data_IF_521648383722
#
_entry.id   IF_521648383722
#
_cell.length_a   1.000
_cell.length_b   1.000
_cell.length_c   1.000
_cell.angle_alpha   90.00
_cell.angle_beta   90.00
_cell.angle_gamma   90.00
#
_symmetry.space_group_name_H-M   'P 1'
#
loop_
_entity.id
_entity.type
_entity.pdbx_description
1 polymer ?
#
# COMPACT_ATOMS: atom_id res chain seq x y z
N UNK A 1 20.06 11.12 21.26
CA UNK A 1 20.46 12.08 20.71
C UNK A 1 21.84 12.93 21.63
N UNK A 2 22.97 13.28 20.80
CA UNK A 2 24.14 14.26 21.51
C UNK A 2 23.34 15.76 21.54
N UNK A 3 23.51 16.02 22.73
CA UNK A 3 22.76 17.22 23.55
C UNK A 3 23.31 18.71 22.48
N UNK A 4 23.97 18.50 22.00
CA UNK A 4 24.24 19.96 20.75
C UNK A 4 23.44 19.83 19.70
N UNK A 5 22.91 18.82 19.26
CA UNK A 5 21.81 18.47 18.25
C UNK A 5 20.48 19.29 18.35
N UNK A 6 19.75 19.02 19.85
CA UNK A 6 18.78 19.81 19.48
C UNK A 6 18.26 21.72 19.74
N UNK A 7 19.77 22.13 20.02
CA UNK A 7 19.14 23.30 19.71
C UNK A 7 19.43 24.11 18.50
N UNK A 8 20.61 23.18 17.42
CA UNK A 8 20.77 23.24 16.46
C UNK A 8 19.75 23.07 15.36
N UNK A 9 18.80 22.08 15.82
CA UNK A 9 17.57 21.29 15.05
C UNK A 9 16.67 22.83 15.82
N UNK A 10 16.22 22.70 16.68
CA UNK A 10 15.42 23.82 16.81
C UNK A 10 15.64 25.60 16.39
N UNK A 11 16.65 25.78 15.95
CA UNK A 11 17.56 27.21 15.44
C UNK A 11 16.71 27.02 13.80
N UNK A 12 16.95 25.72 13.24
CA UNK A 12 16.75 25.27 11.64
C UNK A 12 15.06 25.60 11.77
N UNK A 13 14.25 24.94 12.77
CA UNK A 13 12.56 24.62 12.45
C UNK A 13 12.76 26.65 12.44
N UNK A 14 13.03 27.30 13.63
CA UNK A 14 12.92 28.72 13.45
C UNK A 14 12.78 29.28 12.42
N UNK A 15 13.88 28.85 11.46
CA UNK A 15 14.20 29.73 10.28
C UNK A 15 13.14 29.41 9.36
N UNK A 16 12.46 28.24 9.03
CA UNK A 16 11.37 27.87 8.38
C UNK A 16 10.31 28.59 8.88
N UNK A 17 10.04 28.89 9.99
CA UNK A 17 8.63 30.01 10.62
C UNK A 17 8.92 31.19 10.55
N UNK A 18 10.32 31.76 10.16
CA UNK A 18 10.81 32.86 9.74
C UNK A 18 10.24 33.56 7.93
N UNK A 19 10.21 32.43 7.10
CA UNK A 19 10.10 32.44 5.95
C UNK A 19 8.20 32.81 5.88
N UNK A 20 8.27 33.32 4.61
CA UNK A 20 6.71 34.33 4.31
C UNK A 20 6.19 32.92 4.72
N UNK A 21 4.30 33.34 5.01
CA UNK A 21 3.42 32.44 5.57
C UNK A 21 3.73 30.81 4.81
N UNK A 22 3.19 31.19 3.37
CA UNK A 22 2.95 30.21 2.45
C UNK A 22 3.76 29.46 2.42
N UNK A 23 5.38 29.72 2.56
CA UNK A 23 6.52 28.84 2.21
C UNK A 23 6.83 28.10 3.17
N UNK A 24 6.42 29.05 4.70
CA UNK A 24 6.28 28.00 5.97
C UNK A 24 5.88 27.14 6.13
N UNK A 25 4.18 27.67 5.47
CA UNK A 25 3.13 26.29 5.76
C UNK A 25 3.99 24.59 4.47
N UNK A 26 4.19 24.88 3.12
CA UNK A 26 5.19 24.69 2.47
C UNK A 26 6.16 23.69 3.04
N UNK A 27 7.00 24.38 3.44
CA UNK A 27 8.42 23.63 3.79
C UNK A 27 7.43 22.37 5.11
N UNK A 28 6.71 22.70 6.11
CA UNK A 28 6.10 22.14 6.97
C UNK A 28 5.16 20.75 6.38
N UNK A 29 4.04 20.55 5.38
CA UNK A 29 3.70 20.11 4.79
C UNK A 29 5.17 18.59 3.99
N UNK A 30 5.81 19.38 3.69
CA UNK A 30 7.01 18.46 2.74
C UNK A 30 7.92 18.16 3.78
N UNK A 31 8.25 18.73 5.03
CA UNK A 31 9.23 17.62 6.09
C UNK A 31 8.19 16.76 6.68
N UNK A 32 7.10 17.49 6.95
CA UNK A 32 6.13 16.26 8.27
C UNK A 32 5.73 15.03 7.02
N UNK A 33 5.43 14.97 5.51
CA UNK A 33 5.41 13.80 4.74
C UNK A 33 6.82 12.67 4.54
N UNK A 34 8.04 13.93 4.40
CA UNK A 34 8.94 13.00 4.49
C UNK A 34 9.44 12.22 5.54
N UNK A 35 9.04 12.82 6.77
CA UNK A 35 9.53 12.26 8.36
C UNK A 35 8.75 11.18 8.31
N UNK A 36 7.45 11.21 8.23
CA UNK A 36 6.55 9.87 8.29
C UNK A 36 6.48 8.83 7.40
N UNK A 37 7.52 9.38 6.05
CA UNK A 37 7.12 7.97 4.97
C UNK A 37 8.50 6.73 5.19
N UNK A 38 7.26 5.64 5.21
CA UNK A 38 8.23 4.41 5.63
C UNK A 38 9.78 4.09 4.30
N UNK A 39 9.83 4.80 3.44
CA UNK A 39 11.17 5.57 2.26
C UNK A 39 11.63 6.55 2.18
N UNK A 40 12.54 6.85 1.62
CA UNK A 40 12.41 8.30 0.55
C UNK A 40 11.62 8.33 -0.10
N UNK A 41 11.01 9.57 -0.72
CA UNK A 41 9.60 9.95 -1.46
C UNK A 41 10.07 10.24 -3.34
N UNK A 42 9.83 9.80 -4.20
CA UNK A 42 10.19 10.50 -5.23
C UNK A 42 9.06 11.85 -5.43
N UNK A 43 10.01 12.91 -6.06
CA UNK A 43 9.64 14.03 -6.54
C UNK A 43 8.21 14.11 -6.62
N UNK A 44 7.70 13.32 -7.66
CA UNK A 44 6.62 12.85 -7.65
C UNK A 44 5.36 12.63 -7.03
N UNK A 45 5.81 11.58 -6.11
CA UNK A 45 5.29 11.33 -5.05
C UNK A 45 4.91 12.15 -3.65
N UNK A 46 5.95 13.13 -3.40
CA UNK A 46 5.85 13.95 -2.06
C UNK A 46 5.05 15.08 -2.85
N UNK A 47 4.80 15.36 -3.99
CA UNK A 47 4.08 16.43 -4.14
C UNK A 47 3.00 15.99 -4.21
N UNK A 48 2.52 15.10 -4.63
CA UNK A 48 1.09 14.72 -4.79
C UNK A 48 0.63 14.57 -2.89
N UNK A 49 1.76 13.82 -2.07
CA UNK A 49 1.33 13.24 -0.74
C UNK A 49 1.65 14.20 0.42
N UNK A 50 2.18 15.69 -0.30
CA UNK A 50 2.58 16.32 1.02
C UNK A 50 1.13 17.30 0.76
N UNK A 51 0.44 16.99 -0.09
CA UNK A 51 -0.82 18.21 0.01
C UNK A 51 -0.54 19.42 -0.50
N UNK A 52 0.46 19.76 -0.81
CA UNK A 52 0.77 20.80 -1.72
C UNK A 52 -0.56 21.08 -2.85
N UNK A 53 -0.23 22.55 -2.98
CA UNK A 53 -1.47 23.08 -3.80
C UNK A 53 -0.37 22.55 -5.22
N UNK A 54 -1.68 22.37 -6.24
CA UNK A 54 -1.45 21.78 -7.75
C UNK A 54 -0.23 22.48 -8.36
N UNK A 55 0.29 24.03 -8.76
CA UNK A 55 0.43 25.05 -9.07
C UNK A 55 2.11 24.95 -8.32
N UNK A 56 2.32 24.83 -7.09
CA UNK A 56 3.05 24.86 -6.09
C UNK A 56 4.00 23.36 -6.52
N UNK A 57 3.37 22.11 -6.83
CA UNK A 57 3.77 20.99 -6.73
C UNK A 57 4.60 20.81 -8.01
N UNK A 58 4.50 21.56 -9.05
CA UNK A 58 5.26 21.67 -10.51
C UNK A 58 6.63 22.54 -9.75
N UNK A 59 7.10 23.22 -9.10
CA UNK A 59 8.24 23.54 -8.48
C UNK A 59 8.34 23.07 -7.12
N UNK A 60 8.50 21.71 -6.93
CA UNK A 60 8.56 21.20 -5.64
C UNK A 60 10.02 21.23 -5.07
N UNK A 61 10.82 21.25 -6.11
CA UNK A 61 12.45 21.36 -5.99
C UNK A 61 12.64 22.71 -5.10
N UNK A 62 12.18 23.97 -5.72
CA UNK A 62 12.42 25.09 -4.76
C UNK A 62 11.94 25.22 -2.91
N UNK A 63 10.86 24.29 -3.16
CA UNK A 63 10.39 24.06 -1.52
C UNK A 63 11.67 23.08 -1.02
N UNK A 64 11.48 22.15 -1.54
CA UNK A 64 12.60 21.23 -0.69
C UNK A 64 13.91 21.77 -0.81
N UNK A 65 14.50 22.82 -1.73
CA UNK A 65 15.35 23.60 -1.19
C UNK A 65 15.35 24.69 0.00
N UNK A 66 13.77 25.13 0.13
CA UNK A 66 13.60 25.73 1.56
C UNK A 66 14.15 24.83 2.55
N UNK A 67 13.76 23.76 2.37
CA UNK A 67 13.99 22.75 3.55
C UNK A 67 15.11 21.83 3.76
N UNK A 68 16.36 22.87 2.81
CA UNK A 68 17.65 22.17 2.45
C UNK A 68 18.29 21.89 4.22
N UNK A 69 17.79 22.40 5.38
CA UNK A 69 18.77 21.96 6.57
C UNK A 69 18.21 20.88 7.08
N UNK A 70 17.07 20.05 6.83
CA UNK A 70 16.63 18.58 6.86
C UNK A 70 16.60 17.82 5.58
N UNK A 71 16.17 18.13 4.68
CA UNK A 71 16.13 17.30 3.48
C UNK A 71 17.02 17.81 2.19
N UNK A 72 17.18 16.61 1.66
CA UNK A 72 17.96 16.59 0.44
C UNK A 72 17.96 15.59 -0.88
N UNK A 73 18.11 16.08 -2.08
CA UNK A 73 17.54 15.41 -3.04
C UNK A 73 18.59 14.70 -3.57
N UNK A 74 18.42 13.42 -4.19
CA UNK A 74 19.25 12.28 -4.30
C UNK A 74 18.26 11.77 -5.96
N UNK A 75 19.07 11.56 -6.72
CA UNK A 75 18.53 10.53 -8.35
C UNK A 75 16.77 10.83 -8.28
N UNK A 76 16.49 12.13 -7.49
CA UNK A 76 14.76 12.72 -7.74
C UNK A 76 14.03 11.92 -6.32
N UNK A 77 14.85 11.40 -5.03
CA UNK A 77 14.06 11.05 -4.06
C UNK A 77 14.85 11.97 -2.57
N UNK A 78 13.87 11.75 -2.14
CA UNK A 78 13.87 13.57 -1.17
C UNK A 78 14.61 12.30 0.15
N UNK A 79 15.34 12.66 0.80
CA UNK A 79 16.15 12.09 2.14
C UNK A 79 15.73 12.60 3.06
N UNK A 80 15.60 12.24 4.38
CA UNK A 80 16.09 13.01 5.65
C UNK A 80 17.50 12.98 5.76
N UNK A 81 18.41 14.23 6.08
CA UNK A 81 20.02 14.26 5.93
C UNK A 81 20.14 13.01 7.10
N UNK A 82 19.83 13.47 8.39
CA UNK A 82 20.41 12.32 9.11
C UNK A 82 19.18 11.47 10.12
N UNK A 83 19.52 10.30 10.40
CA UNK A 83 18.45 9.55 11.41
C UNK A 83 17.86 10.89 12.67
N UNK A 84 19.12 11.29 13.41
CA UNK A 84 18.84 12.36 14.42
C UNK A 84 17.84 13.55 14.14
N UNK A 85 17.51 13.59 12.95
CA UNK A 85 16.62 14.81 12.34
C UNK A 85 15.30 13.97 11.99
N UNK A 86 15.31 12.97 12.01
CA UNK A 86 14.26 12.14 12.54
C UNK A 86 13.10 12.19 13.88
N UNK A 87 14.48 11.64 14.35
CA UNK A 87 14.40 11.76 15.55
C UNK A 87 13.79 13.03 16.52
N UNK A 88 14.37 14.30 16.18
CA UNK A 88 14.00 14.96 16.90
C UNK A 88 12.71 15.74 16.10
N UNK A 89 12.37 15.77 14.78
CA UNK A 89 10.93 15.83 14.46
C UNK A 89 9.74 15.06 14.21
N UNK A 90 9.98 13.55 14.78
CA UNK A 90 8.67 13.53 15.46
C UNK A 90 8.38 14.00 16.87
N UNK A 91 9.23 14.16 17.70
CA UNK A 91 8.36 14.97 18.69
C UNK A 91 8.59 16.60 18.89
N UNK A 92 8.31 17.27 17.14
CA UNK A 92 8.25 18.76 17.22
C UNK A 92 6.46 18.88 16.97
N UNK A 93 6.54 19.74 17.59
CA UNK A 93 5.05 19.82 17.86
C UNK A 93 4.65 21.29 16.66
N UNK A 94 5.85 22.00 16.35
CA UNK A 94 5.85 23.07 15.24
C UNK A 94 5.79 22.37 13.65
N UNK A 95 6.18 21.44 13.54
CA UNK A 95 6.27 20.79 12.60
C UNK A 95 4.79 19.75 12.44
N UNK A 96 4.42 19.22 13.33
CA UNK A 96 3.44 18.26 13.43
C UNK A 96 2.75 19.09 14.76
N UNK A 97 2.02 19.87 13.97
CA UNK A 97 0.69 20.76 14.70
C UNK A 97 -0.39 20.30 15.35
N UNK A 98 -0.83 19.00 14.63
CA UNK A 98 -1.99 18.22 14.67
C UNK A 98 -1.40 16.61 15.77
N UNK A 99 -0.15 16.82 15.35
CA UNK A 99 0.67 15.78 16.23
C UNK A 99 0.68 14.22 14.87
N UNK A 100 2.03 13.48 15.26
CA UNK A 100 2.04 12.48 14.19
C UNK A 100 1.43 11.41 13.98
N UNK A 101 0.01 11.35 14.46
CA UNK A 101 -0.95 10.10 14.38
C UNK A 101 -1.36 11.21 13.23
N UNK A 102 -1.71 12.35 12.95
CA UNK A 102 -2.41 13.38 12.08
C UNK A 102 -1.39 12.91 11.11
N UNK A 103 -0.54 13.43 10.85
CA UNK A 103 0.08 13.94 9.93
C UNK A 103 0.43 12.25 8.96
N UNK A 104 0.38 11.07 9.66
CA UNK A 104 0.26 9.49 8.89
C UNK A 104 -1.72 9.29 8.69
N UNK A 105 -2.52 9.88 9.52
CA UNK A 105 -3.78 10.06 8.72
C UNK A 105 -4.07 10.62 7.67
N UNK A 106 -3.37 11.99 7.50
CA UNK A 106 -2.85 12.88 6.18
C UNK A 106 -2.45 11.98 5.07
N UNK A 107 -1.25 11.00 5.30
CA UNK A 107 -0.51 10.21 3.99
C UNK A 107 -1.74 9.56 3.69
N UNK A 108 -2.14 8.59 4.64
CA UNK A 108 -3.62 7.80 4.51
C UNK A 108 -4.34 8.46 3.53
N UNK A 109 -5.19 9.36 3.45
CA UNK A 109 -5.98 10.28 3.02
C UNK A 109 -5.94 10.61 1.67
N UNK A 110 -4.12 10.92 1.51
CA UNK A 110 -4.09 11.38 0.22
C UNK A 110 -3.48 10.50 -0.68
N UNK A 111 -3.24 9.39 0.04
CA UNK A 111 -3.07 7.90 -0.89
C UNK A 111 -4.01 7.36 -1.07
N UNK A 112 -4.99 7.56 -0.71
CA UNK A 112 -6.40 7.30 -1.36
C UNK A 112 -6.99 7.71 -2.43
N UNK A 113 -7.08 8.92 -1.91
CA UNK A 113 -7.32 9.94 -3.13
C UNK A 113 -6.17 10.03 -4.27
N UNK A 114 -5.38 9.42 -4.18
CA UNK A 114 -3.95 9.33 -5.70
C UNK A 114 -4.31 8.45 -6.38
N UNK A 115 -4.45 7.39 -5.27
CA UNK A 115 -4.82 5.78 -6.13
C UNK A 115 -6.49 5.81 -6.59
N UNK A 116 -7.13 6.60 -6.30
CA UNK A 116 -8.99 6.84 -6.77
C UNK A 116 -8.80 7.22 -7.95
N UNK A 117 -7.59 8.51 -8.20
CA UNK A 117 -7.81 9.01 -9.53
C UNK A 117 -6.42 8.68 -10.18
N UNK A 118 -5.51 7.86 -10.10
CA UNK A 118 -4.73 7.15 -10.74
C UNK A 118 -5.07 5.89 -11.58
N UNK A 119 -5.50 4.96 -10.57
CA UNK A 119 -5.73 4.00 -11.03
C UNK A 119 -6.85 3.45 -11.63
N UNK A 120 -6.83 2.97 -12.94
CA UNK A 120 -7.78 2.32 -13.94
C UNK A 120 -7.09 1.07 -14.26
N UNK A 121 -8.33 0.67 -15.10
CA UNK A 121 -8.05 -1.38 -15.93
C UNK A 121 -6.90 -0.71 -16.92
N UNK A 122 -5.69 -1.41 -16.78
CA UNK A 122 -4.80 -1.51 -17.96
C UNK A 122 -3.82 -0.33 -17.83
N UNK A 123 -3.34 0.04 -16.28
CA UNK A 123 -2.33 1.07 -15.98
C UNK A 123 -1.23 1.46 -17.35
N UNK A 124 -1.17 -0.04 -17.58
CA UNK A 124 0.36 -0.13 -18.94
C UNK A 124 0.10 0.03 -19.97
N UNK A 125 -1.08 -0.27 -20.64
CA UNK A 125 -1.59 -0.71 -21.89
C UNK A 125 -1.57 -1.95 -22.66
N UNK A 126 -1.63 -2.82 -21.28
CA UNK A 126 -0.94 -4.44 -22.16
C UNK A 126 -1.98 -5.39 -22.63
N UNK A 127 -2.65 -4.85 -23.05
CA UNK A 127 -3.95 -5.29 -23.96
C UNK A 127 -4.44 -6.82 -23.75
N UNK A 128 -4.00 -7.22 -23.30
CA UNK A 128 -3.88 -8.89 -22.90
C UNK A 128 -3.52 -9.52 -21.64
N UNK A 129 -4.54 -10.25 -21.22
CA UNK A 129 -4.93 -11.44 -20.01
C UNK A 129 -3.10 -12.27 -19.72
N UNK A 130 -2.78 -12.48 -20.51
CA UNK A 130 -1.61 -13.47 -20.72
C UNK A 130 -0.02 -12.52 -20.80
N UNK A 131 -0.36 -11.36 -21.14
CA UNK A 131 1.23 -10.67 -20.92
C UNK A 131 2.16 -10.73 -19.04
N UNK A 132 2.83 -11.32 -19.64
CA UNK A 132 3.92 -11.60 -18.26
C UNK A 132 4.60 -10.49 -17.70
N UNK A 133 4.27 -10.67 -16.41
CA UNK A 133 5.40 -9.57 -15.47
C UNK A 133 6.80 -9.24 -15.89
N UNK A 134 7.82 -10.27 -16.45
CA UNK A 134 8.66 -10.17 -16.78
C UNK A 134 8.92 -9.52 -18.06
N UNK A 135 7.89 -9.47 -19.33
CA UNK A 135 7.92 -8.97 -20.48
C UNK A 135 7.37 -7.45 -20.42
N UNK A 136 7.07 -7.32 -18.98
CA UNK A 136 6.18 -5.82 -19.24
C UNK A 136 7.72 -4.79 -19.34
N UNK A 137 7.04 -3.66 -20.24
CA UNK A 137 8.30 -2.46 -20.06
C UNK A 137 7.31 -1.22 -18.98
N UNK A 138 8.20 -0.60 -18.22
CA UNK A 138 7.51 0.16 -17.87
C UNK A 138 7.19 1.73 -18.95
N UNK A 139 5.86 2.30 -18.71
CA UNK A 139 5.64 3.29 -19.86
C UNK A 139 6.62 5.00 -19.27
N UNK A 140 6.91 5.73 -20.49
CA UNK A 140 7.28 6.61 -20.31
C UNK A 140 6.72 7.82 -20.88
N UNK A 141 5.83 8.93 -19.87
CA UNK A 141 6.21 9.16 -18.61
C UNK A 141 5.30 7.67 -18.36
N UNK A 142 5.78 7.11 -16.44
CA UNK A 142 5.15 6.24 -15.67
C UNK A 142 3.92 6.74 -15.01
N UNK A 143 2.48 6.50 -15.74
CA UNK A 143 1.26 6.57 -15.34
C UNK A 143 1.45 6.20 -13.63
N UNK A 144 1.95 5.51 -13.01
CA UNK A 144 2.14 5.21 -11.80
C UNK A 144 2.61 5.52 -10.80
N UNK A 145 3.91 6.37 -11.29
CA UNK A 145 4.98 6.96 -10.70
C UNK A 145 4.41 7.92 -9.59
N UNK A 146 3.02 8.71 -9.51
CA UNK A 146 2.64 9.04 -8.22
C UNK A 146 2.26 8.51 -7.35
N UNK A 147 1.72 7.52 -8.16
CA UNK A 147 0.85 6.35 -6.69
C UNK A 147 1.38 5.34 -5.89
N UNK A 148 2.67 5.31 -6.82
CA UNK A 148 3.75 3.62 -6.61
C UNK A 148 3.83 3.71 -4.53
N UNK A 149 4.20 4.61 -4.07
CA UNK A 149 4.09 4.94 -3.07
C UNK A 149 2.85 4.67 -2.30
N UNK A 150 1.75 5.09 -1.85
CA UNK A 150 0.52 4.72 -1.87
C UNK A 150 0.16 3.39 -2.15
N UNK A 151 0.27 2.97 -3.31
CA UNK A 151 -0.26 1.47 -3.59
C UNK A 151 0.60 0.30 -2.34
N UNK A 152 1.92 0.83 -1.88
CA UNK A 152 2.32 -0.07 -0.99
C UNK A 152 1.91 0.40 0.65
N UNK A 153 2.03 1.75 0.84
CA UNK A 153 2.00 2.02 2.00
C UNK A 153 0.43 2.48 3.03
N UNK A 154 -0.35 2.78 1.64
CA UNK A 154 -1.83 3.06 2.72
C UNK A 154 -2.15 2.44 3.70
N UNK A 155 -2.32 1.28 4.25
CA UNK A 155 -2.41 0.82 5.20
C UNK A 155 -1.76 0.70 6.24
N UNK A 156 -0.41 0.82 5.98
CA UNK A 156 0.62 1.36 7.19
C UNK A 156 0.54 2.49 7.77
N UNK A 157 0.28 3.72 6.80
CA UNK A 157 -0.28 5.19 7.60
C UNK A 157 -1.62 5.16 8.19
N UNK A 158 -2.74 4.15 7.80
CA UNK A 158 -3.79 4.36 8.59
C UNK A 158 -3.83 3.34 10.23
N UNK A 159 -3.31 2.01 9.83
CA UNK A 159 -2.59 1.68 11.22
C UNK A 159 -1.70 2.07 12.16
N UNK A 160 -0.52 2.87 11.83
CA UNK A 160 -0.21 4.08 12.86
C UNK A 160 -0.68 5.08 13.30
N UNK A 161 -1.58 5.81 12.48
CA UNK A 161 -3.09 6.76 12.52
C UNK A 161 -4.06 6.39 13.49
N UNK A 162 -4.09 5.49 13.89
CA UNK A 162 -5.07 4.55 14.49
C UNK A 162 -4.22 4.00 15.95
N UNK A 163 -2.60 3.19 15.79
CA UNK A 163 -2.42 2.95 17.25
C UNK A 163 -1.99 4.41 17.68
N UNK A 164 -1.56 5.07 17.28
CA UNK A 164 -1.09 6.31 18.26
C UNK A 164 -2.72 7.48 19.13
N UNK A 165 -3.05 7.27 19.14
CA UNK A 165 -4.02 7.98 20.41
C UNK A 165 -3.92 9.43 19.68
N UNK A 166 -5.37 9.69 18.91
CA UNK A 166 -5.70 11.04 18.11
C UNK A 166 -6.63 11.68 19.51
N UNK A 167 -6.49 13.71 19.35
CA UNK A 167 -7.69 13.76 20.37
C UNK A 167 -8.88 14.21 19.03
N UNK A 168 -9.07 13.56 17.78
CA UNK A 168 -9.84 13.19 16.89
C UNK A 168 -10.29 11.79 16.63
N UNK A 169 -11.18 11.30 17.00
CA UNK A 169 -11.51 9.77 16.40
C UNK A 169 -11.42 9.32 15.25
N UNK A 170 -10.36 8.62 14.55
CA UNK A 170 -10.37 7.87 12.74
C UNK A 170 -11.67 7.27 12.67
N UNK A 171 -12.59 7.76 11.94
CA UNK A 171 -13.44 7.31 11.64
C UNK A 171 -13.51 6.64 10.06
N UNK A 172 -12.70 6.08 9.04
CA UNK A 172 -12.41 5.64 8.16
C UNK A 172 -12.63 4.29 7.90
N UNK A 173 -13.18 3.39 9.29
CA UNK A 173 -13.49 2.01 9.10
C UNK A 173 -14.51 1.64 9.55
N UNK A 174 -15.58 2.19 8.34
CA UNK A 174 -16.95 2.08 8.68
C UNK A 174 -17.58 2.01 7.87
N UNK A 175 -18.85 1.45 7.17
CA UNK A 175 -19.67 0.98 5.74
C UNK A 175 -19.63 2.35 5.37
N UNK A 176 -19.23 2.13 4.11
CA UNK A 176 -19.42 3.63 3.39
C UNK A 176 -18.16 4.80 3.48
N UNK A 177 -17.10 4.42 4.42
CA UNK A 177 -16.27 5.32 4.96
C UNK A 177 -15.51 5.33 3.35
N UNK A 178 -14.48 5.38 4.05
CA UNK A 178 -13.14 5.49 2.84
C UNK A 178 -12.58 5.00 2.62
N UNK A 179 -12.46 3.42 3.23
CA UNK A 179 -11.71 2.36 2.89
C UNK A 179 -12.46 1.67 2.34
N UNK A 180 -14.01 1.72 2.61
CA UNK A 180 -15.37 0.95 1.75
C UNK A 180 -15.45 1.58 0.27
N UNK A 181 -15.18 2.68 0.45
CA UNK A 181 -15.45 3.41 -1.11
C UNK A 181 -14.31 3.15 -2.18
N UNK A 182 -13.05 3.11 -1.29
CA UNK A 182 -11.86 2.40 -2.43
C UNK A 182 -12.00 1.19 -2.61
N UNK A 183 -12.09 0.22 -1.63
CA UNK A 183 -12.25 -1.04 -1.92
C UNK A 183 -13.41 -1.31 -3.07
N UNK A 184 -14.36 -1.00 -2.45
CA UNK A 184 -15.17 -1.30 -3.71
C UNK A 184 -15.16 -1.18 -5.15
N UNK A 185 -14.72 0.03 -5.55
CA UNK A 185 -14.70 0.65 -6.62
C UNK A 185 -13.31 0.40 -7.14
N UNK A 186 -12.25 0.07 -6.60
CA UNK A 186 -10.98 0.63 -6.98
C UNK A 186 -9.72 -1.32 -6.34
N UNK A 187 -10.00 -1.89 -5.77
CA UNK A 187 -9.39 -2.91 -5.69
C UNK A 187 -9.16 -3.87 -6.98
N UNK A 188 -9.27 -3.94 -8.11
CA UNK A 188 -8.64 -4.77 -9.06
C UNK A 188 -7.87 -3.80 -9.51
N UNK A 189 -8.11 -2.67 -9.57
CA UNK A 189 -7.18 -1.46 -10.43
C UNK A 189 -5.85 -1.83 -9.04
N UNK A 190 -6.52 -1.87 -8.24
CA UNK A 190 -5.09 -1.81 -7.22
C UNK A 190 -4.14 -3.38 -7.14
N UNK A 191 -5.05 -4.03 -7.34
CA UNK A 191 -4.16 -5.21 -7.68
C UNK A 191 -3.24 -5.22 -8.75
N UNK A 192 -3.85 -5.05 -9.79
CA UNK A 192 -2.94 -4.77 -10.86
C UNK A 192 -1.80 -4.08 -10.80
N UNK A 193 -2.12 -2.35 -10.17
CA UNK A 193 -0.83 -1.87 -9.38
C UNK A 193 0.14 -2.56 -8.81
N UNK A 194 -0.29 -3.18 -8.17
CA UNK A 194 0.73 -4.06 -6.65
C UNK A 194 1.53 -5.46 -7.91
N UNK A 195 0.64 -5.85 -8.78
CA UNK A 195 1.46 -6.79 -9.59
C UNK A 195 2.43 -5.93 -10.69
N UNK A 196 1.97 -5.01 -11.24
CA UNK A 196 2.94 -3.85 -12.16
C UNK A 196 4.15 -3.33 -10.71
N UNK A 197 3.68 -3.55 -9.51
CA UNK A 197 4.67 -2.69 -9.18
C UNK A 197 5.82 -4.03 -8.66
N UNK A 198 5.45 -5.40 -8.68
CA UNK A 198 6.14 -6.32 -7.86
C UNK A 198 5.87 -6.48 -6.43
N UNK A 199 4.25 -5.49 -6.07
CA UNK A 199 4.53 -5.86 -4.68
C UNK A 199 3.02 -6.42 -3.93
N UNK A 200 2.60 -7.25 -4.87
CA UNK A 200 1.43 -8.26 -4.34
C UNK A 200 1.85 -9.08 -2.68
N UNK A 201 3.04 -9.30 -2.51
CA UNK A 201 3.15 -9.42 -0.87
C UNK A 201 2.55 -8.61 -0.28
N UNK A 202 3.16 -7.24 0.04
CA UNK A 202 2.55 -5.71 0.17
C UNK A 202 1.36 -5.69 0.43
N UNK A 203 0.77 -6.07 -0.45
CA UNK A 203 -0.88 -6.49 -0.64
C UNK A 203 -1.51 -7.24 0.24
N UNK A 204 -1.16 -8.46 0.21
CA UNK A 204 -1.47 -9.46 1.57
C UNK A 204 -1.16 -8.99 2.77
N UNK A 205 -0.13 -8.72 3.44
CA UNK A 205 -0.15 -7.96 4.47
C UNK A 205 -0.97 -6.79 4.69
N UNK A 206 -1.23 -5.95 3.61
CA UNK A 206 -1.87 -4.72 3.77
C UNK A 206 -3.54 -5.19 4.23
N UNK A 207 -4.13 -6.21 3.56
CA UNK A 207 -5.13 -6.73 3.63
C UNK A 207 -5.70 -7.76 4.96
N UNK A 208 -4.17 -8.47 5.19
CA UNK A 208 -4.70 -8.50 6.35
C UNK A 208 -4.10 -7.70 8.25
N UNK A 209 -3.67 -6.79 7.64
CA UNK A 209 -3.94 -5.46 8.87
C UNK A 209 -5.16 -4.97 8.71
N UNK A 210 -6.29 -4.68 7.54
CA UNK A 210 -7.37 -4.11 7.57
C UNK A 210 -8.12 -5.25 8.21
N UNK A 211 -7.70 -6.61 7.67
CA UNK A 211 -9.16 -7.35 8.82
C UNK A 211 -8.64 -7.52 10.68
N UNK A 212 -7.17 -7.50 11.23
CA UNK A 212 -7.20 -7.14 12.33
C UNK A 212 -7.22 -5.79 12.88
N UNK A 213 -7.76 -5.35 12.17
CA UNK A 213 -7.98 -3.72 12.58
C UNK A 213 -9.67 -3.57 12.74
N UNK A 214 -10.55 -4.37 11.83
CA UNK A 214 -11.66 -4.82 12.02
C UNK A 214 -11.89 -5.58 13.24
N UNK A 215 -12.85 -5.41 14.64
CA UNK A 215 -13.51 -6.43 15.28
C UNK A 215 -14.14 -7.51 14.55
N UNK A 216 -14.20 -8.47 14.86
CA UNK A 216 -14.59 -9.41 14.30
C UNK A 216 -16.44 -9.79 14.58
N UNK A 217 -16.69 -9.25 15.50
CA UNK A 217 -17.90 -9.02 16.62
C UNK A 217 -18.48 -8.26 15.26
N UNK A 218 -18.67 -7.13 15.01
CA UNK A 218 -19.50 -6.14 14.13
C UNK A 218 -19.74 -6.40 12.75
N UNK A 219 -19.41 -7.74 11.83
CA UNK A 219 -20.10 -8.31 10.78
C UNK A 219 -20.72 -7.33 10.09
N UNK A 220 -19.92 -6.03 10.00
CA UNK A 220 -20.32 -4.98 8.74
C UNK A 220 -20.21 -5.12 7.40
N UNK A 221 -20.80 -4.58 6.00
CA UNK A 221 -20.70 -4.80 4.95
C UNK A 221 -18.82 -4.39 4.39
N UNK A 222 -18.30 -3.62 5.41
CA UNK A 222 -16.46 -3.19 5.67
C UNK A 222 -16.18 -4.57 5.68
N UNK A 223 -16.54 -5.15 6.73
CA UNK A 223 -15.90 -6.44 7.38
C UNK A 223 -16.00 -7.33 6.01
N UNK A 224 -16.67 -7.97 5.56
CA UNK A 224 -17.21 -8.58 4.95
C UNK A 224 -16.59 -8.85 3.52
N UNK A 225 -16.68 -7.55 3.02
CA UNK A 225 -16.14 -6.93 2.08
C UNK A 225 -14.47 -6.82 1.84
N UNK A 226 -13.48 -6.46 3.04
CA UNK A 226 -12.30 -6.81 3.72
C UNK A 226 -11.97 -8.20 4.03
N UNK A 227 -12.71 -8.97 4.26
CA UNK A 227 -12.84 -10.87 4.31
C UNK A 227 -12.74 -11.36 3.06
N UNK A 228 -13.07 -10.79 1.95
CA UNK A 228 -13.76 -11.34 0.69
C UNK A 228 -12.43 -11.32 -0.11
N UNK A 229 -12.17 -9.90 0.16
CA UNK A 229 -11.13 -8.97 -0.58
C UNK A 229 -9.73 -9.77 -0.29
N UNK A 230 -9.37 -10.17 1.06
CA UNK A 230 -8.66 -10.95 1.37
C UNK A 230 -8.26 -12.31 1.05
N UNK A 231 -9.44 -13.42 1.03
CA UNK A 231 -9.56 -14.18 0.07
C UNK A 231 -9.07 -14.41 -1.40
N UNK A 232 -9.83 -13.33 -1.60
CA UNK A 232 -9.30 -13.28 -3.37
C UNK A 232 -8.24 -13.04 -3.85
N UNK A 233 -7.05 -12.18 -2.58
CA UNK A 233 -5.84 -11.60 -3.00
C UNK A 233 -5.03 -13.31 -2.96
N UNK A 234 -5.63 -13.45 -1.65
CA UNK A 234 -4.61 -14.98 -1.53
C UNK A 234 -5.16 -15.99 -2.51
N UNK A 235 -5.91 -16.41 -2.88
CA UNK A 235 -6.56 -17.70 -4.05
C UNK A 235 -5.55 -16.98 -5.31
N UNK A 236 -5.66 -15.45 -5.62
CA UNK A 236 -5.39 -15.18 -7.33
C UNK A 236 -3.94 -14.58 -7.19
N UNK A 237 -3.49 -14.35 -6.20
CA UNK A 237 -2.68 -13.25 -6.09
C UNK A 237 -0.67 -13.61 -6.75
N UNK A 238 -0.89 -15.13 -6.89
CA UNK A 238 0.20 -15.79 -7.81
C UNK A 238 -0.38 -15.62 -8.98
N UNK A 239 -1.20 -15.59 -9.66
CA UNK A 239 -1.45 -15.19 -11.06
C UNK A 239 -1.53 -13.69 -11.19
N UNK A 240 -2.11 -13.51 -10.60
CA UNK A 240 -2.32 -11.86 -10.76
C UNK A 240 -0.66 -11.36 -10.76
N UNK A 241 0.30 -11.88 -9.91
CA UNK A 241 1.29 -11.31 -9.73
C UNK A 241 2.27 -11.30 -10.88
N UNK A 242 2.32 -12.71 -11.66
CA UNK A 242 2.82 -13.20 -13.00
C UNK A 242 2.14 -12.15 -14.36
N UNK A 243 0.60 -11.96 -14.08
CA UNK A 243 0.14 -11.75 -15.23
C UNK A 243 -1.05 -10.64 -14.45
N UNK A 244 -0.67 -9.03 -14.66
CA UNK A 244 -1.28 -7.97 -13.98
C UNK A 244 -2.76 -8.22 -14.33
N UNK A 245 -3.22 -7.76 -15.84
CA UNK A 245 -4.75 -8.16 -16.15
C UNK A 245 -5.34 -9.36 -15.74
N UNK A 246 -4.33 -10.94 -14.99
CA UNK A 246 -5.35 -11.96 -14.57
C UNK A 246 -6.22 -11.84 -13.94
N UNK A 247 -6.33 -10.31 -13.18
CA UNK A 247 -6.97 -9.38 -11.73
C UNK A 247 -8.39 -9.57 -12.45
N UNK A 248 -8.57 -9.15 -13.93
CA UNK A 248 -10.04 -8.81 -14.72
C UNK A 248 -10.52 -10.43 -15.46
N UNK A 249 -9.86 -10.94 -15.67
CA UNK A 249 -9.80 -12.26 -16.14
C UNK A 249 -10.17 -13.84 -15.35
N UNK A 250 -8.86 -14.23 -15.06
CA UNK A 250 -8.88 -15.90 -14.30
C UNK A 250 -9.76 -15.44 -12.96
N UNK A 251 -9.09 -14.26 -12.05
CA UNK A 251 -9.29 -13.92 -10.82
C UNK A 251 -11.06 -13.99 -10.42
N UNK A 252 -11.47 -12.80 -11.28
CA UNK A 252 -13.09 -12.74 -11.64
C UNK A 252 -14.08 -13.84 -11.76
N UNK A 253 -13.43 -14.41 -12.40
CA UNK A 253 -14.00 -15.83 -13.08
C UNK A 253 -14.12 -17.07 -12.66
N UNK A 254 -12.78 -17.11 -12.39
CA UNK A 254 -12.82 -18.49 -10.80
C UNK A 254 -13.06 -18.41 -9.49
N UNK A 255 -13.49 -16.94 -9.04
CA UNK A 255 -13.98 -16.71 -7.55
C UNK A 255 -14.99 -17.60 -7.75
N UNK A 256 -15.69 -17.76 -6.29
CA UNK A 256 -17.23 -17.92 -5.94
C UNK A 256 -18.44 -17.02 -6.53
N UNK A 257 -19.45 -17.25 -6.63
CA UNK A 257 -20.31 -16.60 -7.12
C UNK A 257 -20.88 -15.28 -5.96
N UNK A 258 -20.69 -15.86 -5.15
CA UNK A 258 -21.27 -15.27 -4.02
C UNK A 258 -20.18 -13.98 -3.38
N UNK A 259 -19.11 -14.32 -4.20
CA UNK A 259 -17.70 -13.23 -3.66
C UNK A 259 -17.80 -11.66 -3.73
N UNK A 260 -18.44 -10.80 -3.17
CA UNK A 260 -18.34 -9.64 -2.94
C UNK A 260 -17.23 -9.40 -3.80
N UNK A 261 -16.37 -9.01 -4.07
CA UNK A 261 -15.18 -8.56 -4.90
C UNK A 261 -15.80 -8.74 -6.46
N UNK A 262 -15.94 -10.35 -6.61
CA UNK A 262 -16.29 -10.40 -8.23
C UNK A 262 -17.93 -10.06 -8.21
N UNK A 263 -18.45 -9.80 -7.60
CA UNK A 263 -20.22 -9.26 -8.06
C UNK A 263 -20.06 -7.40 -8.25
N UNK A 264 -19.44 -7.30 -7.11
CA UNK A 264 -18.73 -5.20 -7.16
C UNK A 264 -17.82 -5.32 -8.55
N UNK A 265 -17.11 -6.22 -9.52
CA UNK A 265 -16.04 -5.79 -10.50
C UNK A 265 -16.84 -6.74 -11.21
N UNK A 266 -18.32 -7.29 -11.82
CA UNK A 266 -18.73 -8.32 -13.05
C UNK A 266 -18.62 -7.46 -14.15
N UNK A 267 -18.50 -5.87 -14.14
CA UNK A 267 -18.54 -5.10 -15.13
C UNK A 267 -17.17 -5.02 -15.73
N UNK A 268 -16.14 -5.86 -15.57
CA UNK A 268 -14.74 -5.44 -15.66
C UNK A 268 -14.47 -6.86 -16.51
N UNK A 269 -15.57 -8.00 -16.43
CA UNK A 269 -15.04 -9.45 -17.04
C UNK A 269 -15.36 -9.03 -18.50
N UNK A 270 -14.19 -9.84 -19.04
CA UNK A 270 -13.98 -10.12 -20.45
C UNK A 270 -15.07 -10.63 -21.40
N UNK A 271 -15.72 -9.77 -22.26
CA UNK A 271 -17.14 -10.44 -22.89
C UNK A 271 -16.69 -11.30 -23.63
N UNK A 272 -15.42 -11.79 -23.94
CA UNK A 272 -14.95 -13.05 -24.81
C UNK A 272 -15.18 -14.24 -24.66
N UNK A 273 -14.94 -14.18 -22.85
CA UNK A 273 -15.23 -15.83 -21.98
C UNK A 273 -16.83 -16.15 -21.82
N UNK A 274 -17.44 -16.64 -23.36
CA UNK A 274 -18.99 -16.85 -23.02
C UNK A 274 -19.49 -17.74 -22.39
N UNK A 275 -18.79 -18.50 -21.87
CA UNK A 275 -18.67 -19.91 -21.19
C UNK A 275 -17.85 -19.89 -19.49
N UNK A 276 -18.70 -19.15 -18.34
CA UNK A 276 -18.29 -18.97 -17.35
C UNK A 276 -18.24 -20.71 -17.09
N UNK A 277 -17.30 -21.19 -15.84
CA UNK A 277 -17.23 -22.27 -15.22
C UNK A 277 -18.00 -22.37 -14.27
N UNK A 278 -18.42 -23.83 -14.21
CA UNK A 278 -19.37 -23.60 -12.79
C UNK A 278 -18.69 -23.41 -11.43
N UNK A 279 -18.63 -22.86 -11.05
CA UNK A 279 -18.25 -21.81 -9.41
C UNK A 279 -19.02 -22.56 -8.39
N UNK A 280 -18.27 -22.82 -6.99
CA UNK A 280 -18.76 -23.14 -5.84
C UNK A 280 -19.01 -21.38 -5.50
N UNK A 281 -21.30 -21.90 -4.67
CA UNK A 281 -21.24 -20.64 -4.05
C UNK A 281 -20.46 -19.65 -3.10
N UNK A 282 -19.64 -20.00 -2.34
CA UNK A 282 -19.08 -19.25 -1.13
C UNK A 282 -17.66 -20.23 -1.45
N UNK A 283 -16.82 -19.58 -1.06
CA UNK A 283 -15.70 -19.54 -0.44
C UNK A 283 -15.19 -20.93 0.41
N UNK A 284 -14.42 -21.48 0.01
CA UNK A 284 -14.22 -23.26 0.97
C UNK A 284 -13.17 -22.76 2.03
N UNK A 285 -12.97 -23.35 3.04
CA UNK A 285 -12.02 -23.20 4.27
C UNK A 285 -10.76 -23.19 3.74
N UNK A 286 -10.20 -23.45 2.54
CA UNK A 286 -9.06 -23.50 2.16
C UNK A 286 -8.40 -21.87 1.69
N UNK A 287 -7.66 -21.30 2.83
CA UNK A 287 -7.19 -20.40 2.40
C UNK A 287 -5.75 -19.81 1.59
N UNK A 288 -5.58 -20.72 1.30
CA UNK A 288 -4.54 -21.10 0.39
C UNK A 288 -3.71 -22.43 0.23
N UNK A 289 -2.96 -22.40 -1.15
CA UNK A 289 -2.62 -23.91 -1.26
C UNK A 289 -1.54 -23.66 -2.05
N UNK A 290 -0.49 -24.60 -1.17
CA UNK A 290 1.16 -24.12 -1.69
C UNK A 290 1.64 -25.29 -2.17
N UNK A 291 1.69 -24.96 -3.60
CA UNK A 291 2.40 -25.59 -4.07
C UNK A 291 3.85 -25.35 -4.61
N UNK A 292 4.71 -26.69 -5.01
CA UNK A 292 6.12 -26.75 -5.34
C UNK A 292 6.71 -28.09 -4.82
N UNK A 293 5.86 -28.87 -4.28
CA UNK A 293 6.26 -30.17 -3.76
C UNK A 293 6.00 -31.03 -5.23
N UNK A 294 7.07 -31.75 -6.08
CA UNK A 294 6.90 -32.72 -6.92
C UNK A 294 6.69 -33.90 -6.42
N UNK A 295 6.17 -34.71 -5.33
CA UNK A 295 5.99 -35.49 -4.70
C UNK A 295 5.02 -35.51 -3.61
N UNK A 296 4.45 -36.47 -2.83
CA UNK A 296 3.69 -36.02 -1.85
C UNK A 296 4.33 -35.28 -0.87
N UNK A 297 3.69 -34.85 0.30
CA UNK A 297 4.50 -34.51 1.39
C UNK A 297 4.65 -35.21 3.06
N UNK A 298 5.58 -35.24 3.16
CA UNK A 298 5.37 -35.94 4.57
C UNK A 298 5.67 -35.80 6.14
N UNK A 299 5.43 -34.33 5.66
CA UNK A 299 5.83 -33.95 6.73
C UNK A 299 5.50 -32.25 6.90
N UNK A 300 4.88 -31.86 8.21
CA UNK A 300 4.68 -30.03 7.54
C UNK A 300 4.64 -29.58 9.38
N UNK A 301 5.41 -28.25 9.49
CA UNK A 301 5.34 -27.85 10.76
C UNK A 301 5.52 -25.86 10.82
N UNK A 302 4.99 -25.47 11.40
CA UNK A 302 4.28 -24.11 11.83
C UNK A 302 5.71 -23.69 12.81
N UNK A 303 6.19 -22.56 12.50
CA UNK A 303 7.26 -21.78 13.31
C UNK A 303 6.28 -21.36 14.37
N UNK A 304 6.88 -21.50 15.32
CA UNK A 304 6.56 -20.65 16.68
C UNK A 304 5.54 -19.56 16.98
N UNK A 305 6.23 -18.71 15.88
CA UNK A 305 4.96 -17.10 15.57
C UNK A 305 3.77 -17.32 14.83
N UNK A 306 3.73 -18.52 14.28
CA UNK A 306 3.03 -18.94 13.25
C UNK A 306 3.17 -18.19 11.87
N UNK A 307 4.23 -17.66 12.02
CA UNK A 307 4.05 -16.59 10.49
C UNK A 307 5.51 -17.72 9.42
N UNK A 308 5.51 -18.50 9.55
CA UNK A 308 6.40 -19.83 8.54
C UNK A 308 6.15 -21.11 8.76
N UNK A 309 5.86 -21.71 7.80
CA UNK A 309 5.83 -23.00 7.77
C UNK A 309 6.86 -24.02 7.02
N UNK A 310 7.51 -24.72 7.41
CA UNK A 310 7.61 -25.52 6.78
C UNK A 310 7.18 -27.17 6.13
N UNK A 311 7.29 -27.26 4.88
CA UNK A 311 7.32 -28.64 4.25
C UNK A 311 8.14 -29.58 4.07
N UNK A 312 8.17 -30.91 3.98
CA UNK A 312 9.27 -31.63 3.73
C UNK A 312 8.99 -32.95 3.27
N UNK A 313 9.12 -33.68 2.04
CA UNK A 313 9.64 -34.85 2.10
C UNK A 313 10.91 -35.51 1.44
N UNK A 314 11.55 -36.47 1.69
CA UNK A 314 12.78 -36.57 1.49
C UNK A 314 13.97 -35.62 1.40
N UNK A 315 14.67 -35.68 0.18
CA UNK A 315 15.51 -34.41 -0.20
C UNK A 315 15.11 -33.00 -0.05
N UNK A 316 13.76 -32.55 -0.07
CA UNK A 316 13.31 -31.19 -0.56
C UNK A 316 12.65 -30.88 1.08
N UNK A 317 13.10 -29.42 1.39
CA UNK A 317 12.52 -28.72 2.47
C UNK A 317 11.95 -27.69 1.82
N UNK A 318 11.07 -27.04 2.17
CA UNK A 318 9.99 -25.80 1.32
C UNK A 318 10.18 -25.42 2.80
N UNK A 319 10.44 -23.62 2.72
CA UNK A 319 10.07 -22.74 3.78
C UNK A 319 9.17 -22.27 3.09
N UNK A 320 7.82 -21.37 3.99
CA UNK A 320 6.43 -20.85 3.16
C UNK A 320 6.53 -19.73 4.40
N UNK A 321 6.30 -18.59 4.12
CA UNK A 321 5.35 -17.66 4.85
C UNK A 321 4.06 -18.14 4.60
N UNK A 322 3.57 -18.00 6.17
CA UNK A 322 1.93 -17.83 6.09
C UNK A 322 1.26 -16.82 5.72
N UNK A 323 1.83 -15.93 5.56
CA UNK A 323 1.60 -14.58 4.74
C UNK A 323 1.83 -14.49 2.68
N UNK A 324 2.44 -15.36 2.87
CA UNK A 324 3.05 -14.90 1.01
C UNK A 324 3.20 -16.69 0.55
N UNK A 325 2.90 -16.46 -0.59
CA UNK A 325 2.75 -18.12 -1.12
C UNK A 325 4.21 -18.57 -1.53
N UNK A 326 5.21 -17.97 -1.63
CA UNK A 326 6.64 -18.22 -1.94
C UNK A 326 7.16 -19.15 -1.09
N UNK A 327 8.18 -19.43 -1.83
CA UNK A 327 9.31 -20.59 -1.40
C UNK A 327 10.17 -19.57 -0.61
N UNK A 328 10.75 -19.25 0.48
CA UNK A 328 12.02 -18.73 0.94
C UNK A 328 13.18 -19.50 -0.14
N UNK A 329 13.47 -19.22 -0.96
CA UNK A 329 15.03 -20.10 -1.56
C UNK A 329 15.76 -19.35 -0.62
N UNK A 330 16.78 -20.39 0.07
CA UNK A 330 18.29 -19.73 0.97
C UNK A 330 19.17 -20.26 -0.45
#
# INVERSE_FOLDING_TARGET
MPAGLVPLYERMVLHIQQLQHQNSEFCRLVISAATVAYRPLHLCELGVLSGLPRDVSDDLRSVVDMCASFLTIRDNHVYLIHQSVQDFLMESTTIFQHGFAAAHHTMFLKSIQIMSDTLRHDMYDLHHPGASIDDVRQPKPDPLAPARYSCIYWVNHLNDAISHRTSTPINDLHDDGTVYNFLSKKYLYWLEALSLLRGMPEGVVAMTKLGILLEESNKSRLFNLIRDARRFILSHGWAIGNAPLQAYASALIFSPRQSITRKLFEGEEPNWVVSKPAMAEDWDACMATLEGHGNGVGSVAFSPDGQRLASALGCCIFAWSSTLRWSLHR
#
